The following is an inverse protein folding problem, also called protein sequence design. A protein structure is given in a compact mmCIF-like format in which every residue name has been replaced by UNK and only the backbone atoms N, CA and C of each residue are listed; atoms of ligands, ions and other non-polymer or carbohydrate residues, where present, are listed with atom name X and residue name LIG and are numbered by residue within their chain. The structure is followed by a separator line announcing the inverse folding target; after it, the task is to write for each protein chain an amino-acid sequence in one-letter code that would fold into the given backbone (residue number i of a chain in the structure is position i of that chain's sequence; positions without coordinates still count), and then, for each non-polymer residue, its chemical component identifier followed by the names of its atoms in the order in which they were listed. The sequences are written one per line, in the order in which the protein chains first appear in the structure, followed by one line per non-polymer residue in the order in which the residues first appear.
data_IF_241243720542
#
_entry.id   IF_241243720542
#
_cell.length_a   1.000
_cell.length_b   1.000
_cell.length_c   1.000
_cell.angle_alpha   90.00
_cell.angle_beta   90.00
_cell.angle_gamma   90.00
#
_symmetry.space_group_name_H-M   'P 1'
#
loop_
_entity.id
_entity.type
_entity.pdbx_description
1 polymer ?
#
# COMPACT_ATOMS: atom_id res chain seq x y z
N UNK A 1 14.07 -9.28 9.60
CA UNK A 1 14.17 -10.75 10.17
C UNK A 1 12.66 -11.08 9.74
N UNK A 2 11.98 -12.49 9.60
CA UNK A 2 10.82 -13.11 9.22
C UNK A 2 9.53 -12.72 10.66
N UNK A 3 10.63 -12.65 11.93
CA UNK A 3 10.05 -12.54 13.33
C UNK A 3 9.48 -10.95 13.42
N UNK A 4 10.70 -9.98 13.05
CA UNK A 4 10.22 -9.34 13.34
C UNK A 4 9.30 -8.31 12.36
N UNK A 5 9.19 -9.04 11.14
CA UNK A 5 8.01 -8.46 9.93
C UNK A 5 6.81 -9.45 10.49
N UNK A 6 6.92 -10.08 10.81
CA UNK A 6 5.19 -11.03 11.53
C UNK A 6 4.92 -9.98 13.28
N UNK A 7 5.78 -9.35 13.66
CA UNK A 7 5.40 -8.95 14.59
C UNK A 7 4.75 -7.52 14.33
N UNK A 8 5.43 -6.88 13.26
CA UNK A 8 5.15 -5.58 12.70
C UNK A 8 3.72 -5.75 11.99
N UNK A 9 3.50 -6.84 11.21
CA UNK A 9 1.92 -7.49 10.02
C UNK A 9 0.53 -7.25 11.51
N UNK A 10 1.40 -7.87 12.42
CA UNK A 10 0.26 -8.65 13.55
C UNK A 10 0.07 -6.81 14.00
N UNK A 11 0.96 -6.15 14.48
CA UNK A 11 0.65 -4.20 14.49
C UNK A 11 -0.06 -3.74 14.25
N UNK A 12 -0.20 -3.84 12.63
CA UNK A 12 -0.90 -3.06 11.49
C UNK A 12 -2.22 -4.08 11.36
N UNK A 13 -2.00 -5.09 11.52
CA UNK A 13 -3.45 -6.02 11.71
C UNK A 13 -4.10 -5.37 12.65
N UNK A 14 -3.83 -4.84 14.28
CA UNK A 14 -4.58 -4.53 15.71
C UNK A 14 -4.75 -2.99 15.02
N UNK A 15 -4.02 -2.26 14.58
CA UNK A 15 -4.49 -1.10 14.46
C UNK A 15 -5.43 -0.89 13.41
N UNK A 16 -5.00 -1.71 12.12
CA UNK A 16 -6.66 -1.30 11.11
C UNK A 16 -7.62 -1.86 10.81
N UNK A 17 -7.57 -2.97 12.51
CA UNK A 17 -9.41 -3.20 12.72
C UNK A 17 -9.87 -2.17 13.91
N UNK A 18 -9.04 -1.48 14.50
CA UNK A 18 -9.29 -0.73 15.63
C UNK A 18 -9.92 0.54 14.55
N UNK A 19 -9.22 0.77 13.58
CA UNK A 19 -9.90 1.95 12.28
C UNK A 19 -10.68 1.45 11.25
N UNK A 20 -11.31 0.55 11.47
CA UNK A 20 -12.16 -0.11 10.57
C UNK A 20 -11.95 0.00 9.18
N UNK A 21 -10.43 -0.28 9.15
CA UNK A 21 -9.44 -0.42 7.69
C UNK A 21 -9.99 -2.00 7.44
N UNK A 22 -10.07 -1.61 5.59
CA UNK A 22 -9.85 -3.31 5.08
C UNK A 22 -8.82 -3.95 5.38
N UNK A 23 -8.46 -5.49 4.53
CA UNK A 23 -6.88 -6.01 4.73
C UNK A 23 -6.35 -5.29 3.84
N UNK A 24 -6.83 -4.88 2.88
CA UNK A 24 -6.05 -4.58 1.76
C UNK A 24 -5.38 -3.09 1.80
N UNK A 25 -5.98 -2.43 2.73
CA UNK A 25 -5.28 -1.32 3.26
C UNK A 25 -4.47 -1.61 4.23
N UNK A 26 -4.33 -2.48 5.06
CA UNK A 26 -3.41 -3.10 5.86
C UNK A 26 -2.16 -3.54 5.20
N UNK A 27 -2.38 -4.29 4.18
CA UNK A 27 -1.37 -4.68 3.41
C UNK A 27 -0.60 -4.06 2.78
N UNK A 28 -1.22 -3.15 2.21
CA UNK A 28 -0.60 -1.82 1.29
C UNK A 28 0.12 -0.87 2.80
N UNK A 29 -0.20 -0.71 3.86
CA UNK A 29 0.31 -0.50 5.02
C UNK A 29 1.10 -0.74 5.19
N UNK A 30 1.64 -2.17 4.64
CA UNK A 30 2.84 -2.81 5.79
C UNK A 30 4.17 -2.26 4.35
N UNK A 31 3.60 -2.11 3.84
CA UNK A 31 4.87 -1.10 2.34
C UNK A 31 5.14 0.55 2.76
N UNK A 32 4.16 0.77 3.04
CA UNK A 32 3.82 2.36 3.09
C UNK A 32 4.15 2.84 4.87
N UNK A 33 4.00 1.77 5.90
CA UNK A 33 4.20 2.32 6.94
C UNK A 33 2.48 2.91 7.37
N UNK A 34 2.14 2.50 8.73
CA UNK A 34 1.14 2.79 10.08
C UNK A 34 0.34 4.22 9.85
N UNK A 35 1.08 4.86 9.47
CA UNK A 35 0.38 6.28 8.70
C UNK A 35 -0.50 6.24 7.72
N UNK A 36 -0.15 4.98 6.79
CA UNK A 36 -1.34 5.10 5.27
C UNK A 36 -2.71 4.66 5.88
N UNK A 37 -2.87 3.57 7.22
CA UNK A 37 -3.53 3.15 7.92
C UNK A 37 -4.52 4.33 8.33
N UNK A 38 -4.13 5.51 9.08
CA UNK A 38 -4.80 6.70 9.52
C UNK A 38 -5.52 7.54 8.51
N UNK A 39 -4.98 7.47 7.31
CA UNK A 39 -5.15 8.06 6.09
C UNK A 39 -6.26 7.58 5.40
N UNK A 40 -5.96 6.15 5.15
CA UNK A 40 -7.29 5.35 4.72
C UNK A 40 -8.55 5.50 5.68
N UNK A 41 -8.04 5.62 6.62
CA UNK A 41 -9.43 5.98 7.56
C UNK A 41 -10.14 6.83 7.40
N UNK A 42 -9.60 8.26 6.80
CA UNK A 42 -10.06 9.44 6.72
C UNK A 42 -11.14 9.04 5.31
N UNK A 43 -11.77 7.72 4.92
CA UNK A 43 -12.18 7.44 3.41
C UNK A 43 -12.61 6.64 3.57
N UNK A 44 -13.39 6.16 4.76
CA UNK A 44 -14.14 4.90 5.13
C UNK A 44 -13.42 3.67 5.38
N UNK A 45 -12.05 3.82 5.17
CA UNK A 45 -11.52 2.60 5.59
C UNK A 45 -11.01 1.34 4.55
N UNK A 46 -11.45 2.19 3.00
CA UNK A 46 -11.61 1.03 1.77
C UNK A 46 -10.57 1.72 0.98
N UNK A 47 -9.87 0.16 0.58
CA UNK A 47 -8.65 0.42 0.11
C UNK A 47 -9.17 0.31 -1.52
N UNK A 48 -8.11 1.23 -2.53
CA UNK A 48 -8.48 1.63 -3.61
C UNK A 48 -6.73 1.60 -4.62
N UNK A 49 -6.67 1.42 -5.60
CA UNK A 49 -5.42 1.70 -6.52
C UNK A 49 -5.41 3.83 -6.08
N UNK A 50 -6.27 4.16 -6.44
CA UNK A 50 -6.34 6.05 -6.20
C UNK A 50 -6.10 6.05 -4.95
N UNK A 51 -6.77 5.63 -3.97
CA UNK A 51 -6.32 5.80 -2.55
C UNK A 51 -4.72 5.68 -2.21
N UNK A 52 -4.28 4.43 -2.66
CA UNK A 52 -2.61 4.19 -2.76
C UNK A 52 -1.66 5.60 -3.74
N UNK A 53 -2.20 5.08 -4.36
CA UNK A 53 -1.85 6.52 -5.41
C UNK A 53 -1.46 7.96 -4.82
N UNK A 54 -2.86 8.18 -4.65
CA UNK A 54 -2.51 9.89 -4.20
C UNK A 54 -2.01 9.59 -2.47
N UNK A 55 -1.69 8.93 -1.49
CA UNK A 55 -1.05 8.72 -0.75
C UNK A 55 0.48 8.78 -0.84
N UNK A 56 1.03 8.20 -2.01
CA UNK A 56 2.56 8.44 -2.62
C UNK A 56 2.77 9.33 -2.90
N UNK A 57 1.81 10.07 -3.80
CA UNK A 57 1.99 11.40 -4.50
C UNK A 57 1.84 12.36 -3.32
N UNK A 58 1.50 12.27 -2.00
CA UNK A 58 1.78 13.11 -1.13
C UNK A 58 3.28 13.28 -0.29
N UNK A 59 3.18 11.95 -0.25
CA UNK A 59 4.74 11.44 0.60
C UNK A 59 5.80 11.78 -0.13
N UNK A 60 6.05 11.43 -1.98
CA UNK A 60 6.93 11.91 -2.71
C UNK A 60 6.97 13.40 -2.93
N UNK A 61 6.16 13.70 -2.49
CA UNK A 61 6.07 15.22 -3.45
C UNK A 61 5.97 15.45 -5.00
N UNK A 62 5.24 14.59 -5.30
CA UNK A 62 4.92 14.61 -6.59
C UNK A 62 6.01 13.98 -7.77
N UNK A 63 7.33 13.12 -7.09
CA UNK A 63 8.56 12.76 -7.63
C UNK A 63 8.25 11.35 -8.06
N UNK A 64 8.31 10.68 -9.72
CA UNK A 64 8.26 9.11 -9.84
C UNK A 64 9.46 9.14 -10.37
N UNK A 65 9.15 7.50 -10.28
CA UNK A 65 10.46 6.26 -10.64
C UNK A 65 10.06 5.87 -11.73
N UNK A 66 10.57 5.40 -12.69
CA UNK A 66 10.72 4.56 -13.79
C UNK A 66 10.54 3.09 -12.92
N UNK A 67 9.24 1.96 -13.43
CA UNK A 67 9.34 0.93 -13.05
C UNK A 67 8.56 -0.15 -13.59
N UNK A 68 9.44 -0.82 -14.17
CA UNK A 68 9.45 -2.24 -15.09
C UNK A 68 8.31 -3.32 -14.94
N UNK A 69 7.41 -3.25 -13.97
CA UNK A 69 6.94 -4.41 -13.25
C UNK A 69 5.37 -4.18 -14.17
N UNK A 70 4.79 -5.78 -14.72
CA UNK A 70 4.41 -5.56 -15.61
C UNK A 70 2.55 -4.79 -15.56
N UNK A 71 2.38 -4.82 -13.94
CA UNK A 71 1.34 -4.52 -13.49
C UNK A 71 1.25 -2.74 -14.08
N UNK A 72 2.15 -2.16 -13.46
CA UNK A 72 2.84 -1.12 -13.92
C UNK A 72 3.04 -0.14 -15.09
N UNK A 73 3.49 -1.60 -16.11
CA UNK A 73 3.57 -1.22 -17.66
C UNK A 73 2.26 -0.99 -18.27
N UNK A 74 1.54 -1.96 -17.87
CA UNK A 74 0.04 -2.13 -17.94
C UNK A 74 -0.97 -0.52 -17.90
N UNK A 75 -0.76 -0.33 -16.37
CA UNK A 75 -2.03 0.33 -15.70
C UNK A 75 -1.33 1.95 -16.40
N UNK A 76 -0.28 2.22 -16.56
CA UNK A 76 0.34 3.44 -16.84
C UNK A 76 1.26 3.55 -17.64
N UNK A 77 2.00 2.51 -18.59
CA UNK A 77 2.95 2.91 -19.14
C UNK A 77 4.29 2.72 -18.56
N UNK A 78 4.44 1.90 -16.82
CA UNK A 78 5.51 1.65 -15.99
C UNK A 78 6.39 2.88 -15.66
N UNK A 79 5.43 3.46 -14.15
CA UNK A 79 6.05 4.54 -13.62
C UNK A 79 5.48 4.02 -12.12
N UNK A 80 6.07 4.79 -10.51
CA UNK A 80 5.42 4.92 -9.89
C UNK A 80 5.73 6.25 -9.16
N UNK A 81 4.96 6.43 -8.15
CA UNK A 81 5.45 7.10 -7.15
C UNK A 81 6.77 7.23 -6.23
N UNK A 82 7.79 8.31 -6.11
CA UNK A 82 8.92 7.29 -5.39
C UNK A 82 8.75 7.50 -4.14
N UNK A 83 7.94 6.56 -3.20
CA UNK A 83 7.55 6.21 -2.43
C UNK A 83 6.84 5.11 -1.91
N UNK A 84 7.77 4.16 -1.21
CA UNK A 84 6.96 2.72 -1.00
C UNK A 84 6.47 2.30 -2.55
N UNK A 85 5.88 1.47 -2.43
CA UNK A 85 5.45 1.02 -3.74
C UNK A 85 3.45 0.91 -4.03
N UNK A 86 3.18 1.93 -4.92
CA UNK A 86 1.25 1.97 -4.87
C UNK A 86 1.22 0.68 -5.16
N UNK A 87 1.42 0.05 -5.97
CA UNK A 87 0.80 -1.31 -6.56
C UNK A 87 0.86 -2.72 -5.58
N UNK A 88 1.76 -2.41 -4.21
CA UNK A 88 2.12 -3.30 -3.65
C UNK A 88 0.85 -4.23 -2.92
N UNK A 89 -0.19 -3.71 -2.35
CA UNK A 89 -0.91 -4.42 -2.41
C UNK A 89 -1.90 -5.66 -3.24
N UNK A 90 -1.71 -5.39 -4.51
CA UNK A 90 -2.31 -5.66 -5.72
C UNK A 90 -1.15 -6.77 -5.88
N UNK A 91 0.20 -6.40 -5.80
CA UNK A 91 0.80 -7.48 -6.20
C UNK A 91 1.11 -8.87 -5.20
N UNK A 92 0.98 -8.23 -3.96
CA UNK A 92 0.83 -9.04 -2.50
C UNK A 92 -0.35 -10.43 -2.99
N UNK A 93 -1.48 -10.04 -3.18
CA UNK A 93 -2.71 -10.58 -3.59
C UNK A 93 -2.45 -11.43 -4.86
N UNK A 94 -2.08 -10.87 -6.20
CA UNK A 94 -1.69 -12.08 -7.05
C UNK A 94 -1.32 -12.75 -6.59
N UNK A 95 0.23 -12.81 -5.73
CA UNK A 95 0.97 -13.58 -5.19
C UNK A 95 0.21 -14.61 -4.61
N UNK A 96 -0.69 -14.17 -3.71
CA UNK A 96 -1.54 -15.54 -2.93
C UNK A 96 -3.04 -15.70 -3.47
N UNK A 97 -3.06 -15.96 -4.73
CA UNK A 97 -4.06 -16.40 -5.91
C UNK A 97 -3.35 -17.65 -6.44
N UNK A 98 -2.51 -16.98 -6.92
CA UNK A 98 -1.58 -18.29 -7.55
C UNK A 98 -0.75 -19.48 -6.71
#
# INVERSE_FOLDING_TARGET
SIRQGCTYFAHLLSKGKSLDCDLDCIIQAYNYGSGFLDYAAKFNGVYSTELAEKFAEKQSGGNTIQYDNPMAVQENGGWRYAYGNMFYARLVKQYLIE
#
